data_IF_746260973512
#
_entry.id   IF_746260973512
#
_cell.length_a   1.000
_cell.length_b   1.000
_cell.length_c   1.000
_cell.angle_alpha   90.00
_cell.angle_beta   90.00
_cell.angle_gamma   90.00
#
_symmetry.space_group_name_H-M   'P 1'
#
loop_
_entity.id
_entity.type
_entity.pdbx_description
1 polymer ?
#
# COMPACT_ATOMS: atom_id res chain seq x y z
N UNK A 1 22.85 -11.24 -15.88
CA UNK A 1 21.55 -11.36 -14.55
C UNK A 1 20.55 -11.21 -15.67
N UNK A 2 19.29 -12.49 -15.52
CA UNK A 2 17.73 -12.25 -16.04
C UNK A 2 16.85 -11.65 -15.34
N UNK A 3 16.58 -10.48 -15.79
CA UNK A 3 16.37 -9.31 -15.38
C UNK A 3 14.99 -9.39 -15.41
N UNK A 4 14.24 -9.89 -16.51
CA UNK A 4 12.77 -10.35 -16.48
C UNK A 4 12.46 -11.23 -15.64
N UNK A 5 12.93 -12.69 -15.09
CA UNK A 5 12.56 -13.29 -14.61
C UNK A 5 13.29 -13.28 -12.85
N UNK A 6 13.78 -11.91 -12.13
CA UNK A 6 13.88 -11.57 -10.85
C UNK A 6 12.67 -10.66 -11.17
N UNK A 7 12.50 -9.56 -12.00
CA UNK A 7 10.83 -9.19 -11.75
C UNK A 7 9.77 -10.11 -11.61
N UNK A 8 9.85 -10.88 -12.12
CA UNK A 8 8.66 -12.36 -11.95
C UNK A 8 8.81 -12.79 -10.89
N UNK A 9 9.61 -13.59 -10.30
CA UNK A 9 10.19 -13.62 -8.98
C UNK A 9 9.13 -12.65 -7.82
N UNK A 10 9.56 -11.34 -8.45
CA UNK A 10 9.11 -10.54 -6.94
C UNK A 10 7.16 -10.57 -7.62
N UNK A 11 7.06 -10.68 -8.52
CA UNK A 11 5.58 -10.01 -8.93
C UNK A 11 5.27 -11.39 -7.56
N UNK A 12 5.46 -12.84 -8.13
CA UNK A 12 5.31 -13.69 -7.50
C UNK A 12 5.06 -13.74 -6.02
N UNK A 13 6.36 -12.98 -5.32
CA UNK A 13 6.46 -12.99 -4.10
C UNK A 13 5.88 -12.11 -3.44
N UNK A 14 5.40 -11.23 -4.28
CA UNK A 14 4.44 -10.07 -3.37
C UNK A 14 2.84 -10.56 -3.67
N UNK A 15 2.52 -10.80 -4.55
CA UNK A 15 1.13 -11.92 -4.88
C UNK A 15 0.52 -12.96 -3.61
N UNK A 16 1.83 -13.77 -3.40
CA UNK A 16 1.63 -14.81 -2.03
C UNK A 16 2.05 -14.71 -0.71
N UNK A 17 3.05 -13.32 -0.28
CA UNK A 17 3.66 -13.72 0.42
C UNK A 17 3.57 -11.96 1.06
N UNK A 18 3.10 -12.04 2.43
CA UNK A 18 3.25 -10.42 3.21
C UNK A 18 4.23 -10.78 3.30
N UNK A 19 4.41 -9.01 3.65
CA UNK A 19 6.00 -8.73 4.37
C UNK A 19 5.84 -9.10 6.12
N UNK A 20 7.04 -9.63 6.49
CA UNK A 20 7.15 -9.91 7.64
C UNK A 20 6.16 -8.69 8.84
N UNK A 21 6.79 -7.39 8.59
CA UNK A 21 6.12 -6.79 9.49
C UNK A 21 4.51 -6.90 9.24
N UNK A 22 4.26 -7.18 8.21
CA UNK A 22 2.65 -6.91 8.52
C UNK A 22 1.94 -8.22 8.66
N UNK A 23 2.92 -9.25 8.62
CA UNK A 23 2.32 -10.66 9.37
C UNK A 23 2.26 -10.59 11.06
N UNK A 24 3.38 -9.88 11.30
CA UNK A 24 3.68 -9.61 13.02
C UNK A 24 2.25 -8.78 13.44
N UNK A 25 2.46 -7.52 12.81
CA UNK A 25 1.04 -6.78 12.90
C UNK A 25 -0.09 -7.92 12.91
N UNK A 26 -0.18 -8.26 12.15
CA UNK A 26 -1.59 -9.56 12.55
C UNK A 26 -1.69 -10.11 13.45
N UNK A 27 -0.26 -11.07 13.33
CA UNK A 27 -0.39 -11.61 14.72
C UNK A 27 -0.62 -10.77 16.29
N UNK A 28 -0.36 -9.15 16.05
CA UNK A 28 0.34 -8.71 16.93
C UNK A 28 -2.05 -8.34 17.58
N UNK A 29 -2.48 -8.28 16.72
CA UNK A 29 -3.68 -8.09 16.27
C UNK A 29 -4.89 -9.36 16.74
N UNK A 30 -4.25 -10.45 16.59
CA UNK A 30 -5.10 -11.89 17.31
C UNK A 30 -5.04 -11.19 18.61
N UNK A 31 -3.75 -11.10 19.17
CA UNK A 31 -3.67 -11.26 20.64
C UNK A 31 -4.13 -10.12 21.17
N UNK A 32 -4.92 -9.02 20.74
CA UNK A 32 -5.29 -7.60 21.48
C UNK A 32 -7.01 -8.32 21.21
N UNK A 33 -7.80 -8.93 20.33
CA UNK A 33 -8.87 -9.25 20.00
C UNK A 33 -9.25 -10.41 21.03
N UNK A 34 -10.36 -9.95 21.13
CA UNK A 34 -11.21 -10.78 22.41
C UNK A 34 -11.29 -12.16 22.12
N UNK A 35 -11.41 -13.08 22.91
CA UNK A 35 -11.02 -14.36 22.70
C UNK A 35 -12.27 -14.83 22.41
N UNK A 36 -12.67 -15.52 20.76
CA UNK A 36 -13.83 -16.13 20.78
C UNK A 36 -14.58 -15.26 20.06
N UNK A 37 -13.98 -13.97 19.67
CA UNK A 37 -14.78 -13.13 19.12
C UNK A 37 -14.62 -13.07 17.46
N UNK A 38 -15.84 -12.36 16.59
CA UNK A 38 -15.76 -12.50 15.02
C UNK A 38 -14.70 -12.18 14.50
N UNK A 39 -14.10 -10.81 15.19
CA UNK A 39 -12.84 -9.94 14.90
C UNK A 39 -11.70 -10.79 15.06
N UNK A 40 -11.33 -11.74 16.44
CA UNK A 40 -10.59 -12.67 16.38
C UNK A 40 -10.80 -13.76 15.16
N UNK A 41 -11.37 -14.31 14.89
CA UNK A 41 -11.93 -15.35 14.17
C UNK A 41 -11.28 -14.90 12.55
N UNK A 42 -11.72 -13.72 12.16
CA UNK A 42 -11.70 -13.11 10.62
C UNK A 42 -9.65 -13.11 10.89
N UNK A 43 -9.37 -12.03 11.61
CA UNK A 43 -7.66 -12.24 11.65
C UNK A 43 -7.34 -13.27 11.49
N UNK A 44 -7.35 -14.63 12.37
CA UNK A 44 -6.91 -16.13 12.00
C UNK A 44 -6.79 -16.45 11.08
N UNK A 45 -8.41 -16.67 10.34
CA UNK A 45 -8.33 -16.78 8.77
C UNK A 45 -7.42 -15.69 7.23
N UNK A 46 -7.02 -14.22 8.03
CA UNK A 46 -6.64 -13.96 6.91
C UNK A 46 -5.11 -14.08 7.50
N UNK A 47 -4.85 -14.79 8.61
CA UNK A 47 -3.44 -15.06 8.65
C UNK A 47 -3.28 -16.74 8.11
N UNK A 48 -4.19 -17.67 8.29
CA UNK A 48 -4.30 -18.89 7.53
C UNK A 48 -4.07 -18.71 6.22
N UNK A 49 -4.97 -18.00 5.22
CA UNK A 49 -4.88 -17.49 4.23
C UNK A 49 -3.82 -17.14 3.59
N UNK A 50 -2.72 -15.96 3.78
CA UNK A 50 -1.54 -15.47 3.49
C UNK A 50 -0.54 -17.04 4.05
N UNK A 51 -0.59 -17.67 5.04
CA UNK A 51 0.51 -18.90 5.36
C UNK A 51 -0.26 -19.96 3.98
N UNK A 52 -1.37 -20.04 3.51
CA UNK A 52 -1.48 -21.01 2.87
C UNK A 52 -0.74 -20.84 1.16
N UNK A 53 -0.79 -19.06 1.17
CA UNK A 53 -0.97 -18.79 -0.41
C UNK A 53 0.85 -18.57 -0.53
N UNK A 54 1.15 -18.28 0.84
CA UNK A 54 2.80 -18.55 0.67
C UNK A 54 3.40 -19.84 -0.16
N UNK A 55 2.85 -21.14 1.29
CA UNK A 55 3.34 -22.63 0.95
C UNK A 55 3.27 -22.84 -0.60
N UNK A 56 1.40 -22.45 -0.91
CA UNK A 56 1.43 -22.93 -2.41
C UNK A 56 1.57 -22.08 -3.36
N UNK A 57 2.50 -20.82 -3.45
CA UNK A 57 3.31 -19.73 -4.21
C UNK A 57 1.99 -19.17 -5.00
N UNK A 58 0.82 -19.15 -4.73
CA UNK A 58 -0.50 -18.90 -5.36
C UNK A 58 -1.01 -17.64 -4.85
N UNK A 59 -1.50 -16.43 -5.75
CA UNK A 59 -1.90 -15.28 -5.09
C UNK A 59 -2.90 -15.41 -3.87
N UNK A 60 -2.63 -14.25 -2.76
CA UNK A 60 -3.46 -14.42 -1.70
C UNK A 60 -4.97 -13.59 -1.41
N UNK A 61 -5.19 -13.02 -2.79
CA UNK A 61 -6.40 -12.40 -3.20
C UNK A 61 -7.08 -12.38 -4.52
N UNK A 62 -8.00 -12.48 -4.68
CA UNK A 62 -8.42 -12.34 -6.06
C UNK A 62 -8.65 -11.32 -6.49
N UNK A 63 -8.32 -10.15 -6.24
CA UNK A 63 -8.02 -8.55 -6.96
C UNK A 63 -6.78 -8.73 -7.08
N UNK A 64 -5.80 -8.50 -8.29
CA UNK A 64 -4.52 -8.54 -8.77
C UNK A 64 -4.87 -7.06 -7.87
N UNK A 65 -5.25 -5.96 -8.38
CA UNK A 65 -4.75 -4.86 -7.81
C UNK A 65 -4.07 -4.08 -9.24
N UNK A 66 -3.68 -2.84 -8.79
CA UNK A 66 -2.82 -1.69 -9.76
C UNK A 66 -1.14 -2.62 -8.80
N UNK A 67 -0.60 -3.05 -10.14
CA UNK A 67 0.69 -3.19 -10.12
C UNK A 67 1.56 -1.67 -10.36
N UNK A 68 1.91 -1.16 -9.50
CA UNK A 68 3.03 0.11 -9.00
C UNK A 68 4.50 -0.73 -8.88
N UNK A 69 5.21 -0.01 -9.70
CA UNK A 69 6.67 -0.42 -9.12
C UNK A 69 7.29 0.83 -8.91
N UNK A 70 8.15 0.93 -8.11
CA UNK A 70 9.13 1.76 -7.32
C UNK A 70 10.38 1.52 -8.17
N UNK A 71 10.93 2.09 -9.02
CA UNK A 71 12.33 1.26 -9.52
C UNK A 71 13.42 2.75 -9.21
N UNK A 72 14.37 2.14 -9.13
CA UNK A 72 15.77 3.36 -8.18
C UNK A 72 15.89 3.94 -9.77
N UNK A 73 15.99 4.94 -9.76
CA UNK A 73 16.57 5.95 -10.64
C UNK A 73 17.65 5.00 -11.38
N UNK A 74 18.61 4.52 -10.79
CA UNK A 74 20.22 4.35 -11.46
C UNK A 74 19.74 3.06 -12.48
N UNK A 75 18.38 2.13 -11.89
CA UNK A 75 18.53 0.78 -12.81
C UNK A 75 17.48 1.32 -14.13
N UNK A 76 17.32 2.86 -14.40
CA UNK A 76 16.19 3.11 -15.20
C UNK A 76 16.67 2.28 -16.99
N UNK A 77 17.85 2.60 -16.90
CA UNK A 77 18.47 1.52 -18.13
C UNK A 77 18.37 -0.11 -18.18
N UNK A 78 18.24 -0.42 -17.35
CA UNK A 78 18.18 -2.32 -16.84
C UNK A 78 16.81 -2.45 -16.52
N UNK A 79 15.66 -2.00 -15.62
CA UNK A 79 14.95 -2.55 -15.24
C UNK A 79 13.75 -1.71 -16.27
N UNK A 80 13.28 -1.43 -17.36
CA UNK A 80 13.28 -1.03 -18.65
C UNK A 80 11.25 -1.19 -18.21
N UNK A 81 10.24 -0.40 -19.09
CA UNK A 81 8.77 -0.53 -18.90
C UNK A 81 8.70 -1.77 -19.80
N UNK A 82 9.53 -2.23 -21.22
CA UNK A 82 9.45 -3.55 -22.01
C UNK A 82 9.71 -4.65 -21.15
N UNK A 83 10.93 -4.76 -20.30
CA UNK A 83 11.11 -6.04 -19.22
C UNK A 83 10.17 -6.19 -18.21
N UNK A 84 9.53 -4.93 -17.13
CA UNK A 84 8.75 -4.69 -16.35
C UNK A 84 7.36 -5.67 -17.27
N UNK A 85 6.88 -5.27 -18.47
CA UNK A 85 5.53 -5.62 -18.82
C UNK A 85 5.56 -7.34 -19.22
N UNK A 86 7.19 -7.29 -19.64
CA UNK A 86 7.21 -8.70 -20.34
C UNK A 86 7.20 -9.90 -18.70
N UNK A 87 7.68 -9.42 -17.81
CA UNK A 87 7.46 -10.26 -16.49
C UNK A 87 6.40 -10.43 -15.71
N UNK A 88 5.50 -9.17 -15.75
CA UNK A 88 3.69 -9.14 -15.58
C UNK A 88 3.27 -10.18 -16.64
N UNK A 89 3.47 -10.18 -17.76
CA UNK A 89 2.20 -10.78 -18.73
C UNK A 89 3.24 -12.25 -18.17
N UNK A 90 3.95 -12.72 -18.11
CA UNK A 90 5.03 -13.89 -17.78
C UNK A 90 4.10 -14.48 -16.35
N UNK A 91 4.09 -13.44 -15.44
CA UNK A 91 3.39 -13.78 -13.99
C UNK A 91 1.92 -14.38 -14.17
N UNK A 92 1.57 -13.62 -15.05
CA UNK A 92 -0.40 -13.83 -15.33
C UNK A 92 0.27 -14.89 -15.92
N UNK A 93 0.17 -15.56 -17.11
CA UNK A 93 0.32 -17.00 -17.62
C UNK A 93 0.42 -17.66 -16.61
N UNK A 94 1.65 -17.81 -16.01
CA UNK A 94 1.82 -18.91 -15.12
C UNK A 94 0.77 -18.73 -13.58
N UNK A 95 -0.42 -18.19 -13.38
CA UNK A 95 -1.01 -17.99 -12.40
C UNK A 95 -0.86 -17.12 -11.48
N UNK A 96 0.22 -16.40 -11.25
CA UNK A 96 0.69 -15.80 -10.53
C UNK A 96 0.40 -14.76 -9.72
N UNK A 97 -0.59 -13.89 -11.03
CA UNK A 97 -1.57 -13.27 -11.08
C UNK A 97 -3.28 -13.34 -11.71
N UNK A 98 -3.92 -12.79 -11.19
CA UNK A 98 -5.27 -12.95 -11.71
C UNK A 98 -5.35 -11.94 -12.99
N UNK A 99 -6.00 -12.42 -13.67
CA UNK A 99 -6.58 -11.72 -15.05
C UNK A 99 -7.81 -10.78 -15.01
N UNK A 100 -7.18 -9.40 -14.43
CA UNK A 100 -8.09 -8.60 -14.12
C UNK A 100 -8.02 -7.38 -14.18
N UNK A 101 -7.41 -6.85 -15.19
CA UNK A 101 -6.76 -5.58 -15.59
C UNK A 101 -8.05 -5.56 -17.25
N UNK A 102 -9.11 -4.21 -17.19
CA UNK A 102 -9.53 -3.74 -17.69
C UNK A 102 -9.56 -2.48 -18.65
N UNK A 103 -9.94 -2.92 -19.66
CA UNK A 103 -10.03 -1.44 -20.43
C UNK A 103 -10.94 -0.74 -19.93
N UNK A 104 -10.73 0.84 -19.91
CA UNK A 104 -11.73 1.59 -18.96
C UNK A 104 -13.11 2.24 -19.86
N UNK A 105 -12.44 2.01 -21.29
CA UNK A 105 -13.34 2.44 -21.88
C UNK A 105 -14.77 1.74 -22.79
N UNK A 106 -14.35 0.22 -22.74
CA UNK A 106 -14.50 -0.91 -23.59
C UNK A 106 -15.39 -1.63 -22.88
N UNK A 107 -14.37 -1.62 -21.43
CA UNK A 107 -15.08 -2.64 -20.11
C UNK A 107 -14.37 -4.12 -20.81
N UNK A 108 -13.68 -4.42 -21.72
CA UNK A 108 -12.57 -5.47 -22.20
C UNK A 108 -11.86 -5.98 -21.34
N UNK A 109 -11.78 -7.26 -20.88
CA UNK A 109 -10.47 -7.96 -20.25
C UNK A 109 -8.96 -7.81 -20.93
N UNK A 110 -8.39 -7.16 -20.28
CA UNK A 110 -6.74 -7.41 -20.41
C UNK A 110 -6.06 -8.18 -20.26
N UNK A 111 -5.78 -9.29 -20.59
CA UNK A 111 -5.58 -11.22 -20.20
C UNK A 111 -4.00 -11.12 -19.98
N UNK A 112 -2.95 -9.93 -20.08
CA UNK A 112 -2.12 -9.81 -19.63
C UNK A 112 -1.25 -9.59 -18.25
N UNK A 113 -2.58 -8.32 -18.07
CA UNK A 113 -2.39 -7.33 -17.54
C UNK A 113 -1.80 -6.29 -17.76
N UNK A 114 -1.27 -6.35 -18.42
CA UNK A 114 -0.05 -5.34 -19.65
C UNK A 114 -0.82 -4.34 -20.73
N UNK A 115 -0.97 -2.85 -20.23
CA UNK A 115 -1.46 -2.40 -21.65
C UNK A 115 -0.78 -1.15 -21.57
N UNK A 116 -0.86 -0.07 -22.29
CA UNK A 116 -0.75 1.54 -22.16
C UNK A 116 -0.95 1.90 -20.69
N UNK A 117 -0.64 2.60 -20.00
CA UNK A 117 -0.46 2.87 -18.24
C UNK A 117 -0.44 1.89 -17.27
N UNK A 118 -0.27 0.22 -17.80
CA UNK A 118 -0.36 -0.51 -17.05
C UNK A 118 0.86 -1.64 -17.36
N UNK A 119 1.81 -2.30 -16.13
CA UNK A 119 1.62 -1.79 -14.71
C UNK A 119 2.47 -0.11 -14.71
N UNK A 120 1.99 0.45 -13.51
CA UNK A 120 2.65 1.78 -13.67
C UNK A 120 4.37 1.65 -12.82
N UNK A 121 4.82 2.77 -13.48
CA UNK A 121 6.41 2.86 -13.20
C UNK A 121 6.70 3.97 -12.68
N UNK A 122 7.33 4.02 -11.68
CA UNK A 122 7.94 5.44 -11.10
C UNK A 122 9.24 5.14 -10.82
N UNK A 123 10.19 5.65 -11.43
CA UNK A 123 11.62 5.76 -10.89
C UNK A 123 11.94 6.79 -10.33
N UNK A 124 12.68 6.29 -9.12
CA UNK A 124 12.75 7.33 -7.70
C UNK A 124 14.02 7.70 -7.43
N UNK A 125 14.65 8.42 -6.58
CA UNK A 125 15.91 8.51 -6.25
C UNK A 125 16.12 7.50 -5.09
N UNK A 126 17.29 7.46 -5.64
CA UNK A 126 17.94 6.31 -4.66
C UNK A 126 18.25 6.94 -2.90
N UNK A 127 17.69 6.35 -2.13
CA UNK A 127 18.06 6.62 -0.44
C UNK A 127 19.96 7.62 -0.01
N UNK A 128 20.49 6.58 -0.96
CA UNK A 128 21.80 7.46 -0.91
C UNK A 128 22.58 6.59 -2.15
N UNK A 129 24.12 6.96 -2.23
CA UNK A 129 24.93 6.78 -3.49
C UNK A 129 25.15 5.49 -3.47
N UNK A 130 25.44 4.84 -2.07
CA UNK A 130 26.25 3.96 -1.40
C UNK A 130 24.94 2.56 -1.24
N UNK A 131 23.74 2.63 -1.44
CA UNK A 131 22.95 1.79 -1.13
C UNK A 131 22.50 0.64 -2.27
N UNK A 132 22.29 -0.22 -2.15
CA UNK A 132 21.95 -1.07 -3.32
C UNK A 132 20.70 -1.00 -3.94
N UNK A 133 21.03 -0.76 -5.15
CA UNK A 133 19.66 -0.25 -6.33
C UNK A 133 18.34 -1.07 -5.99
N UNK A 134 17.52 -0.79 -5.93
CA UNK A 134 16.18 -1.62 -5.64
C UNK A 134 14.90 -1.46 -6.88
N UNK A 135 14.37 -2.20 -6.57
CA UNK A 135 12.57 -2.23 -7.16
C UNK A 135 11.59 -2.49 -5.85
N UNK A 136 10.86 -1.98 -5.76
CA UNK A 136 9.77 -2.03 -4.78
C UNK A 136 8.33 -2.22 -5.69
N UNK A 137 7.62 -3.30 -5.52
CA UNK A 137 6.63 -3.55 -5.65
C UNK A 137 5.36 -3.36 -4.74
N UNK A 138 4.52 -2.34 -5.44
CA UNK A 138 3.27 -2.42 -4.43
C UNK A 138 2.29 -3.47 -5.09
N UNK A 139 1.30 -3.93 -4.68
CA UNK A 139 -0.15 -4.32 -5.52
C UNK A 139 -1.26 -4.19 -4.67
N UNK A 140 -1.74 -2.85 -4.77
CA UNK A 140 -2.86 -2.05 -4.11
C UNK A 140 -4.44 -2.54 -5.11
N UNK A 141 -5.37 -3.44 -4.51
CA UNK A 141 -6.81 -4.05 -5.02
C UNK A 141 -7.16 -2.55 -4.83
N UNK A 142 -8.70 -2.64 -5.65
CA UNK A 142 -9.67 -1.92 -6.22
C UNK A 142 -10.22 -1.51 -5.26
N UNK A 143 -10.78 -2.47 -4.27
CA UNK A 143 -11.51 -2.07 -2.86
C UNK A 143 -10.81 -1.14 -1.83
N UNK A 144 -9.43 -1.20 -1.95
CA UNK A 144 -8.89 -0.55 -1.26
C UNK A 144 -8.50 1.24 -1.66
N UNK A 145 -8.13 0.97 -3.19
CA UNK A 145 -8.12 2.08 -3.44
C UNK A 145 -9.64 3.22 -3.73
N UNK A 146 -10.64 2.27 -3.88
CA UNK A 146 -11.44 3.26 -3.62
C UNK A 146 -11.65 3.72 -2.05
N UNK A 147 -11.40 3.20 -1.50
CA UNK A 147 -11.46 4.14 -0.01
C UNK A 147 -10.05 5.10 0.02
N UNK A 148 -9.31 5.54 -0.85
CA UNK A 148 -8.23 6.27 -0.77
C UNK A 148 -9.11 7.60 -1.24
N UNK A 149 -8.51 8.64 -0.08
CA UNK A 149 -9.73 9.96 -0.10
C UNK A 149 -8.18 11.23 -0.31
N UNK A 150 -8.97 12.52 -0.70
CA UNK A 150 -8.14 13.74 -0.68
C UNK A 150 -8.69 14.77 -0.25
N UNK A 151 -8.40 15.60 0.66
CA UNK A 151 -9.17 16.86 1.73
C UNK A 151 -8.53 17.90 1.10
N UNK A 152 -9.16 19.44 0.91
CA UNK A 152 -8.90 20.31 1.05
C UNK A 152 -8.71 21.11 2.14
N UNK A 153 -7.87 21.77 2.76
CA UNK A 153 -8.15 22.49 4.33
C UNK A 153 -8.16 23.78 4.16
N UNK A 154 -9.33 24.82 4.78
CA UNK A 154 -10.11 23.87 5.41
C UNK A 154 -10.93 23.42 4.87
N UNK A 155 -11.89 22.63 6.06
CA UNK A 155 -12.84 21.57 5.66
C UNK A 155 -13.70 22.08 7.01
N UNK A 156 -14.87 22.75 6.67
CA UNK A 156 -15.59 23.09 7.67
C UNK A 156 -16.74 22.10 8.25
N UNK A 157 -17.10 21.52 7.17
CA UNK A 157 -18.01 19.72 6.88
C UNK A 157 -17.54 18.76 8.37
N UNK A 158 -15.76 18.76 8.62
CA UNK A 158 -15.35 17.92 9.79
C UNK A 158 -14.54 18.36 10.06
N UNK A 159 -14.76 19.70 10.50
CA UNK A 159 -14.09 21.18 11.22
C UNK A 159 -12.31 21.07 11.38
N UNK A 160 -11.81 20.86 10.04
CA UNK A 160 -10.86 20.58 9.88
C UNK A 160 -10.45 21.95 9.41
N UNK A 161 -9.34 22.29 10.18
CA UNK A 161 -8.63 23.82 9.52
C UNK A 161 -7.14 23.38 9.31
N UNK A 162 -6.02 24.49 9.10
CA UNK A 162 -4.86 24.31 8.23
C UNK A 162 -3.92 24.18 9.05
N UNK A 163 -3.94 22.69 10.03
CA UNK A 163 -2.67 22.57 10.87
C UNK A 163 -2.76 21.03 10.68
N UNK A 164 -2.21 20.57 12.05
CA UNK A 164 -1.61 19.16 12.07
C UNK A 164 -3.15 18.34 13.03
N UNK A 165 -4.06 19.40 13.43
CA UNK A 165 -5.03 18.61 14.17
C UNK A 165 -6.17 18.59 12.67
N UNK A 166 -6.25 19.60 12.11
CA UNK A 166 -7.67 19.05 10.62
C UNK A 166 -6.47 18.16 9.97
N UNK A 167 -5.36 17.80 9.73
CA UNK A 167 -5.00 16.26 8.94
C UNK A 167 -5.43 15.33 10.22
N UNK A 168 -5.34 15.14 11.24
CA UNK A 168 -6.08 14.42 12.09
C UNK A 168 -7.62 13.99 11.81
N UNK A 169 -8.20 15.15 11.74
CA UNK A 169 -9.69 14.73 11.30
C UNK A 169 -10.21 14.21 9.99
N UNK A 170 -9.05 15.28 8.58
CA UNK A 170 -9.09 14.20 8.03
C UNK A 170 -9.06 12.95 7.67
N UNK A 171 -7.87 12.14 8.60
CA UNK A 171 -7.82 10.65 8.25
C UNK A 171 -8.40 10.14 9.08
N UNK A 172 -9.13 9.98 10.21
CA UNK A 172 -9.79 9.50 10.98
C UNK A 172 -11.61 9.53 10.18
N UNK A 173 -11.78 10.95 9.59
CA UNK A 173 -13.07 10.61 8.66
C UNK A 173 -13.06 9.74 7.32
N UNK A 174 -11.77 9.95 6.99
CA UNK A 174 -11.54 8.58 5.81
C UNK A 174 -11.58 7.32 6.32
N UNK A 175 -11.05 6.96 7.32
CA UNK A 175 -11.35 5.76 8.58
C UNK A 175 -12.44 5.43 8.45
N UNK A 176 -13.32 6.66 9.03
CA UNK A 176 -14.35 6.22 9.13
C UNK A 176 -15.59 6.17 8.09
N UNK A 177 -15.30 6.83 6.78
CA UNK A 177 -16.22 6.36 5.60
C UNK A 177 -15.89 5.18 4.54
N UNK A 178 -13.97 4.80 5.14
CA UNK A 178 -13.97 3.19 4.51
C UNK A 178 -14.87 2.34 5.33
N UNK A 179 -14.77 2.13 6.51
CA UNK A 179 -15.50 1.14 7.41
C UNK A 179 -15.00 -0.12 7.11
N UNK A 180 -15.50 -1.53 6.84
CA UNK A 180 -14.62 -2.69 6.27
C UNK A 180 -14.60 -2.39 4.53
N UNK A 181 -15.35 -2.01 3.84
CA UNK A 181 -14.98 -1.56 2.54
C UNK A 181 -13.83 -1.71 1.86
N UNK A 182 -12.28 -1.15 2.37
CA UNK A 182 -11.37 -1.45 2.32
C UNK A 182 -10.54 -2.53 2.86
N UNK A 183 -10.80 -3.54 3.31
CA UNK A 183 -10.90 -5.29 3.68
C UNK A 183 -9.80 -4.77 4.55
N UNK A 184 -10.35 -4.27 5.82
CA UNK A 184 -10.04 -3.76 6.95
C UNK A 184 -9.11 -5.01 7.74
N UNK A 185 -8.34 -5.37 8.69
CA UNK A 185 -7.30 -3.99 9.08
C UNK A 185 -6.54 -3.19 8.11
N UNK A 186 -6.58 -1.70 8.00
CA UNK A 186 -6.03 -1.26 6.84
C UNK A 186 -4.42 -1.05 6.90
N UNK A 187 -4.40 -0.06 6.34
CA UNK A 187 -2.88 0.37 6.19
C UNK A 187 -2.82 1.94 5.63
N UNK A 188 -2.32 2.81 6.74
CA UNK A 188 -2.84 4.43 5.52
C UNK A 188 -1.46 4.80 5.33
N UNK A 189 -1.27 4.89 3.70
CA UNK A 189 0.22 6.34 3.60
C UNK A 189 -1.26 7.37 3.57
N UNK A 190 -0.33 8.56 4.06
CA UNK A 190 -0.60 10.04 4.00
C UNK A 190 0.13 10.81 4.06
N UNK A 191 -0.05 11.57 2.76
CA UNK A 191 0.37 12.92 2.08
C UNK A 191 -0.06 14.42 3.07
N UNK A 192 0.71 15.02 3.68
CA UNK A 192 0.31 16.38 3.71
C UNK A 192 1.04 17.48 3.04
N UNK A 193 0.25 18.49 2.47
CA UNK A 193 0.74 19.26 1.24
C UNK A 193 0.70 18.69 0.05
N UNK A 194 1.51 19.14 -0.29
CA UNK A 194 1.74 19.28 -2.16
C UNK A 194 0.85 19.44 -3.02
N UNK A 195 0.68 19.34 -3.92
CA UNK A 195 -0.72 19.11 -5.07
C UNK A 195 -1.08 17.66 -5.06
N UNK A 196 -2.63 18.02 -6.09
CA UNK A 196 -3.26 17.03 -6.24
C UNK A 196 -2.83 16.02 -6.42
N UNK A 197 -1.56 15.94 -7.87
CA UNK A 197 -0.94 14.77 -8.18
C UNK A 197 0.19 14.19 -7.50
N UNK A 198 1.23 15.13 -6.50
CA UNK A 198 2.20 14.25 -6.07
C UNK A 198 1.63 13.95 -4.25
N UNK A 199 0.40 14.63 -4.26
CA UNK A 199 -0.40 14.05 -2.88
C UNK A 199 -0.42 12.66 -2.85
N UNK A 200 -1.34 11.72 -3.95
CA UNK A 200 -1.44 10.53 -4.06
C UNK A 200 -0.14 9.51 -4.41
N UNK A 201 0.96 10.56 -5.08
CA UNK A 201 1.83 9.61 -5.40
C UNK A 201 2.81 8.99 -3.80
N UNK A 202 3.16 10.97 -3.19
CA UNK A 202 3.61 10.29 -2.10
C UNK A 202 2.65 9.40 -0.94
N UNK A 203 1.64 10.02 -0.93
CA UNK A 203 0.63 8.81 0.15
C UNK A 203 0.50 7.00 -0.02
N UNK A 204 1.15 6.47 -1.24
CA UNK A 204 1.32 5.45 -2.07
C UNK A 204 2.73 5.10 -1.44
N UNK A 205 3.65 6.31 -1.95
CA UNK A 205 4.85 5.99 -1.08
C UNK A 205 5.11 5.82 0.03
N UNK A 206 4.30 6.72 1.01
CA UNK A 206 4.49 6.43 2.38
C UNK A 206 4.09 4.89 2.68
N UNK A 207 3.16 3.89 2.17
CA UNK A 207 2.63 2.47 2.41
C UNK A 207 3.68 1.98 2.59
N UNK A 208 5.06 2.12 1.74
CA UNK A 208 6.12 1.40 1.52
C UNK A 208 7.10 1.16 3.09
N UNK A 209 6.92 1.80 3.66
CA UNK A 209 7.31 1.95 5.04
C UNK A 209 7.05 0.73 5.97
N UNK A 210 8.08 0.53 6.39
CA UNK A 210 7.80 -0.91 7.62
C UNK A 210 6.77 -0.25 8.53
N UNK A 211 5.79 -0.87 8.82
CA UNK A 211 4.41 -1.45 10.29
C UNK A 211 5.85 -0.47 11.55
N UNK A 212 6.72 -0.93 11.86
CA UNK A 212 7.31 -0.59 12.88
C UNK A 212 8.48 -0.17 12.94
N UNK A 213 8.75 1.16 11.92
CA UNK A 213 9.25 2.24 11.32
C UNK A 213 8.66 3.23 12.59
N UNK A 214 10.21 4.08 12.80
CA UNK A 214 9.46 5.76 13.26
C UNK A 214 9.48 6.45 12.45
N UNK A 215 8.71 8.03 12.19
CA UNK A 215 9.31 8.66 11.56
C UNK A 215 10.15 9.39 12.14
N UNK A 216 11.17 10.20 10.94
CA UNK A 216 12.10 10.71 11.03
C UNK A 216 11.90 12.29 11.72
N UNK A 217 10.39 12.64 11.62
CA UNK A 217 9.73 14.45 12.00
C UNK A 217 8.68 13.53 13.10
N UNK A 218 9.61 14.00 14.31
CA UNK A 218 8.79 13.90 15.71
C UNK A 218 7.52 14.23 15.64
N UNK A 219 6.88 15.10 15.35
CA UNK A 219 5.40 15.83 15.05
C UNK A 219 4.47 14.78 14.12
N UNK A 220 5.27 14.07 13.12
CA UNK A 220 4.04 13.44 12.59
C UNK A 220 4.44 12.20 13.34
N UNK A 221 5.68 11.22 13.56
CA UNK A 221 5.62 9.98 14.85
C UNK A 221 4.85 10.24 16.06
N UNK A 222 4.73 11.03 16.47
CA UNK A 222 3.74 11.39 17.36
C UNK A 222 1.98 11.49 16.70
N UNK A 223 1.50 11.97 15.84
CA UNK A 223 0.67 12.24 15.00
C UNK A 223 0.51 10.38 14.04
N UNK A 224 1.32 10.05 13.89
CA UNK A 224 0.95 8.39 13.54
C UNK A 224 0.54 7.90 14.70
N UNK A 225 1.06 7.47 15.63
CA UNK A 225 0.75 7.26 16.59
C UNK A 225 -0.40 7.14 17.37
N UNK A 226 -1.08 9.10 17.61
CA UNK A 226 -2.31 9.13 17.81
C UNK A 226 -3.35 8.86 17.15
N UNK A 227 -2.87 8.58 16.04
CA UNK A 227 -4.36 8.66 14.56
C UNK A 227 -4.70 7.00 14.93
N UNK A 228 -3.35 6.07 14.77
CA UNK A 228 -3.74 5.10 14.60
C UNK A 228 -4.23 4.12 16.04
N UNK A 229 -4.22 4.72 17.44
CA UNK A 229 -4.76 4.72 18.28
C UNK A 229 -6.45 4.86 18.19
N UNK A 230 -6.56 5.84 18.07
CA UNK A 230 -7.93 6.51 17.57
C UNK A 230 -9.05 6.43 16.40
N UNK A 231 -8.04 5.66 15.59
CA UNK A 231 -9.00 4.54 14.23
C UNK A 231 -9.49 3.55 14.63
N UNK A 232 -8.30 3.06 15.80
CA UNK A 232 -8.77 1.88 16.42
C UNK A 232 -10.02 1.32 17.71
N UNK A 233 -9.92 3.19 18.06
CA UNK A 233 -11.08 3.10 19.08
C UNK A 233 -12.76 3.47 18.26
N UNK A 234 -12.51 3.61 17.24
CA UNK A 234 -13.85 3.69 16.00
C UNK A 234 -14.50 2.30 16.34
N UNK A 235 -13.87 0.92 16.65
CA UNK A 235 -14.65 -0.22 16.65
C UNK A 235 -15.18 -0.73 15.43
N UNK A 236 -14.66 -0.19 14.23
CA UNK A 236 -14.84 -0.51 13.00
C UNK A 236 -14.71 -2.15 13.15
N UNK A 237 -12.98 -2.28 13.28
CA UNK A 237 -12.83 -3.76 13.50
C UNK A 237 -12.21 -4.50 11.95
N UNK A 238 -11.38 -5.86 11.70
CA UNK A 238 -11.53 -7.04 10.73
C UNK A 238 -12.68 -7.02 9.72
N UNK A 239 -12.82 -6.64 8.51
CA UNK A 239 -13.56 -6.69 7.67
C UNK A 239 -15.00 -5.94 8.02
N UNK A 240 -14.72 -4.65 8.69
CA UNK A 240 -15.90 -4.27 9.39
C UNK A 240 -16.64 -5.06 10.62
N UNK A 241 -16.74 -5.86 11.07
CA UNK A 241 -17.11 -6.85 11.78
C UNK A 241 -16.78 -6.57 13.18
N UNK A 242 -16.85 -5.48 13.62
CA UNK A 242 -16.23 -5.23 14.97
C UNK A 242 -14.91 -5.35 15.52
N UNK A 243 -14.86 -4.90 16.80
CA UNK A 243 -13.10 -5.31 17.30
C UNK A 243 -12.58 -4.17 17.23
N UNK A 244 -11.26 -4.78 18.27
CA UNK A 244 -9.80 -3.32 18.82
C UNK A 244 -9.20 -2.97 17.80
N UNK A 245 -9.06 -3.69 16.34
CA UNK A 245 -8.47 -3.86 15.12
C UNK A 245 -8.73 -3.22 14.01
N UNK A 246 -9.11 -1.91 13.38
CA UNK A 246 -9.15 -1.32 12.51
C UNK A 246 -8.38 -0.95 11.56
N UNK A 247 -7.27 -0.49 11.82
CA UNK A 247 -6.04 -0.42 11.16
C UNK A 247 -4.54 -0.78 11.65
N UNK A 248 -3.49 -1.55 11.23
CA UNK A 248 -2.68 -2.17 11.42
C UNK A 248 -1.25 -1.40 11.80
N UNK A 249 -1.55 0.36 10.69
CA UNK A 249 -0.55 1.09 10.82
C UNK A 249 -0.88 2.45 9.74
N UNK A 250 -0.32 3.27 10.05
CA UNK A 250 -0.52 4.93 9.70
C UNK A 250 0.99 5.60 9.38
N UNK A 251 1.17 5.94 8.51
CA UNK A 251 2.48 6.67 7.86
C UNK A 251 2.22 7.73 7.23
N UNK A 252 2.98 8.87 7.53
CA UNK A 252 2.61 10.40 7.33
C UNK A 252 4.14 10.30 6.42
N UNK A 253 3.92 11.04 4.95
CA UNK A 253 4.87 11.88 4.62
C UNK A 253 4.55 13.46 4.48
N UNK A 254 5.31 14.30 3.84
CA UNK A 254 5.27 15.61 3.95
C UNK A 254 5.47 16.33 2.21
N UNK A 255 5.07 17.20 1.55
CA UNK A 255 5.71 17.95 0.40
C UNK A 255 5.39 19.47 0.83
N UNK A 256 6.23 19.96 0.86
CA UNK A 256 6.13 21.57 0.09
C UNK A 256 4.69 21.75 -0.47
N UNK A 257 3.64 22.93 -0.18
CA UNK A 257 2.53 23.43 -0.70
C UNK A 257 2.95 25.09 -0.92
N UNK A 258 2.11 25.34 -1.71
CA UNK A 258 1.82 26.99 -2.01
C UNK A 258 1.03 27.05 -0.51
N UNK A 259 0.89 28.79 -0.81
CA UNK A 259 0.14 28.93 1.23
C UNK A 259 -1.89 28.73 0.51
N UNK A 260 -1.74 29.01 -0.70
CA UNK A 260 -3.62 28.91 -1.04
C UNK A 260 -3.77 27.71 -0.39
N UNK A 261 -3.41 26.23 -0.79
CA UNK A 261 -3.65 25.20 -1.06
C UNK A 261 -3.22 24.21 0.12
N UNK A 262 -4.37 23.68 0.86
CA UNK A 262 -3.40 22.73 1.90
C UNK A 262 -4.15 20.98 1.73
N UNK A 263 -3.51 20.09 0.55
CA UNK A 263 -4.45 18.94 0.71
C UNK A 263 -3.68 18.10 1.78
N UNK A 264 -4.80 17.31 2.08
CA UNK A 264 -4.41 16.00 3.28
C UNK A 264 -4.45 14.60 2.24
N UNK A 265 -3.90 14.20 1.44
CA UNK A 265 -4.59 12.71 0.84
C UNK A 265 -4.27 11.47 1.53
N UNK A 266 -5.24 10.56 1.31
CA UNK A 266 -5.26 8.76 2.60
C UNK A 266 -5.07 7.96 1.43
N UNK A 267 -3.87 7.44 0.97
CA UNK A 267 -4.10 6.37 0.68
C UNK A 267 -4.00 4.94 1.53
N UNK A 268 -5.48 4.54 0.79
CA UNK A 268 -5.98 2.98 1.87
C UNK A 268 -5.03 1.42 1.52
N UNK A 269 -4.42 1.32 2.17
CA UNK A 269 -4.28 -0.55 1.89
C UNK A 269 -4.94 -1.43 2.41
N UNK A 270 -4.95 -2.41 2.10
CA UNK A 270 -6.26 -3.68 2.79
C UNK A 270 -4.88 -4.38 3.79
N UNK A 271 -5.79 -5.20 4.40
CA UNK A 271 -4.81 -6.00 5.42
C UNK A 271 -4.00 -7.05 4.74
N UNK A 272 -4.22 -7.59 3.50
CA UNK A 272 -2.71 -8.09 2.31
C UNK A 272 -1.61 -7.06 2.26
N UNK A 273 -1.70 -6.24 2.51
CA UNK A 273 0.09 -5.37 2.59
C UNK A 273 0.61 -6.05 1.46
N UNK A 274 0.33 -6.25 0.08
CA UNK A 274 1.25 -6.49 -0.87
C UNK A 274 2.46 -5.61 -1.41
N UNK A 275 3.19 -5.74 -0.55
CA UNK A 275 4.38 -5.02 -1.23
C UNK A 275 5.60 -5.88 -0.85
N UNK A 276 6.81 -5.85 -1.93
CA UNK A 276 7.74 -6.27 -1.57
C UNK A 276 9.02 -5.60 -2.58
N UNK A 277 10.00 -6.09 -1.78
CA UNK A 277 11.52 -5.03 -2.49
C UNK A 277 12.39 -6.19 -3.10
N UNK A 278 13.14 -6.21 -3.91
CA UNK A 278 14.14 -6.71 -4.42
C UNK A 278 15.47 -6.02 -4.21
N UNK A 279 16.83 -6.03 -4.17
CA UNK A 279 17.78 -5.27 -4.60
C UNK A 279 18.73 -5.91 -5.60
N UNK A 280 19.31 -4.89 -6.02
CA UNK A 280 20.64 -5.59 -7.15
C UNK A 280 21.62 -5.16 -6.76
N UNK A 281 22.69 -5.89 -7.03
CA UNK A 281 24.00 -5.69 -6.94
C UNK A 281 24.58 -4.32 -7.62
N UNK A 282 25.31 -3.92 -7.05
CA UNK A 282 26.46 -2.11 -7.84
C UNK A 282 26.64 -2.70 -9.23
N UNK A 283 26.67 -3.71 -9.22
CA UNK A 283 27.87 -3.95 -10.54
C UNK A 283 26.49 -3.97 -11.74
N UNK A 284 25.38 -4.36 -11.40
CA UNK A 284 24.63 -4.00 -12.46
C UNK A 284 24.58 -2.47 -13.07
N UNK A 285 24.28 -1.41 -12.43
CA UNK A 285 25.21 0.03 -12.78
C UNK A 285 26.22 0.17 -13.97
N UNK A 286 27.27 -0.66 -13.95
CA UNK A 286 28.41 -0.80 -15.01
C UNK A 286 27.82 -1.08 -16.48
#
# INVERSE_FOLDING_TARGET
MDIEAKIARLVRKTSSTLPQDALEALKGAIRRETKGSSARMVLETLVENATLACRKGTPMCQDTGTLTFFVDERLRNVVTPSAVKNAVAYATEKGWLRRNTIDSVSGRSIDSNTCEGAPVIHYVEAPGPRSAPAVTLLMKGGGSENMSRQYSLPDSSIGAGRDLEGVRRCVLDAVQKAQGYGCAPGILGVCVGGDRACGFEEAKHQLLRKLDDANKVPELDRLEKRILKEANSLGIGPMGLGGKTTLLGVKIGSRPRVPASFFVTVAYLCWAARRQTVKFPLEVLK
#
